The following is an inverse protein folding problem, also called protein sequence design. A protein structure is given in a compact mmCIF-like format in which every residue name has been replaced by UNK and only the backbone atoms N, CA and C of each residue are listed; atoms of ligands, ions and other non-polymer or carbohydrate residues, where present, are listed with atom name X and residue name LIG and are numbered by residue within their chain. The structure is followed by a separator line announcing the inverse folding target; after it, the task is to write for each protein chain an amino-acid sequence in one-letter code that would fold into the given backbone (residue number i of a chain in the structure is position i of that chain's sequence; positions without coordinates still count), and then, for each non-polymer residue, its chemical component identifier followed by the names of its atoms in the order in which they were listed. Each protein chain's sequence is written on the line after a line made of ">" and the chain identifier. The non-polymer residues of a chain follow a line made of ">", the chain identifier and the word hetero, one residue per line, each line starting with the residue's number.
data_IF_431437424467
#
_entry.id   IF_431437424467
#
_cell.length_a   1.000
_cell.length_b   1.000
_cell.length_c   1.000
_cell.angle_alpha   90.00
_cell.angle_beta   90.00
_cell.angle_gamma   90.00
#
_symmetry.space_group_name_H-M   'P 1'
#
loop_
_entity.id
_entity.type
_entity.pdbx_description
1 polymer ?
#
# COMPACT_ATOMS: atom_id res chain seq x y z
N UNK A 1 -12.31 20.24 -3.75
CA UNK A 1 -11.18 19.25 -3.84
C UNK A 1 -10.47 18.70 -2.93
N UNK A 2 -10.53 17.14 -2.49
CA UNK A 2 -9.84 16.85 -1.69
C UNK A 2 -8.80 15.79 -2.05
N UNK A 3 -8.70 15.26 -3.27
CA UNK A 3 -8.03 14.79 -3.99
C UNK A 3 -6.67 15.13 -3.83
N UNK A 4 -5.46 14.36 -4.31
CA UNK A 4 -3.95 14.83 -4.58
C UNK A 4 -3.75 13.65 -5.32
N UNK A 5 -2.61 14.42 -6.31
CA UNK A 5 -1.91 13.69 -6.99
C UNK A 5 -0.61 13.83 -7.19
N UNK A 6 0.17 12.37 -6.51
CA UNK A 6 1.41 12.32 -6.09
C UNK A 6 2.12 11.70 -7.66
N UNK A 7 3.20 12.45 -7.75
CA UNK A 7 4.29 12.11 -8.74
C UNK A 7 3.87 12.62 -10.06
N UNK A 8 3.13 13.49 -10.62
CA UNK A 8 2.46 14.46 -11.14
C UNK A 8 3.43 15.35 -12.26
N UNK A 9 4.51 15.30 -11.78
CA UNK A 9 5.55 16.34 -12.28
C UNK A 9 6.51 15.12 -13.36
N UNK A 10 7.18 14.17 -12.94
CA UNK A 10 7.54 12.71 -13.51
C UNK A 10 7.30 11.77 -13.15
N UNK A 11 7.13 11.08 -13.13
CA UNK A 11 5.87 9.76 -12.51
C UNK A 11 5.38 9.37 -14.14
N UNK A 12 5.86 8.13 -14.39
CA UNK A 12 4.79 8.18 -15.78
C UNK A 12 3.16 7.50 -15.84
N UNK A 13 2.83 7.26 -14.92
CA UNK A 13 1.77 7.02 -13.68
C UNK A 13 1.93 7.39 -12.55
N UNK A 14 1.41 8.67 -12.77
CA UNK A 14 0.82 9.58 -11.59
C UNK A 14 -0.45 8.96 -10.38
N UNK A 15 -0.02 8.87 -9.11
CA UNK A 15 -1.22 8.00 -8.09
C UNK A 15 -2.21 9.45 -7.97
N UNK A 16 -3.50 8.99 -8.32
CA UNK A 16 -4.55 9.76 -8.06
C UNK A 16 -5.09 9.15 -7.00
N UNK A 17 -5.37 9.88 -5.55
CA UNK A 17 -6.08 9.68 -4.40
C UNK A 17 -6.94 10.54 -3.92
N UNK A 18 -8.38 9.34 -3.90
CA UNK A 18 -9.31 11.09 -3.30
C UNK A 18 -9.80 11.52 -2.42
N UNK A 19 -8.77 11.01 -1.67
CA UNK A 19 -8.17 11.96 -0.09
C UNK A 19 -6.77 12.23 0.12
N UNK A 20 -6.39 12.78 1.37
CA UNK A 20 -5.04 13.08 1.06
C UNK A 20 -3.97 12.30 2.38
N UNK A 21 -4.88 11.53 2.39
CA UNK A 21 -4.28 10.45 3.93
C UNK A 21 -3.92 9.37 3.45
N UNK A 22 -3.30 8.37 3.61
CA UNK A 22 -2.86 7.41 3.15
C UNK A 22 -2.54 6.61 4.50
N UNK A 23 -2.56 4.89 4.65
CA UNK A 23 -2.46 4.06 5.66
C UNK A 23 -0.86 3.97 5.15
N UNK A 24 -0.07 4.30 6.62
CA UNK A 24 1.19 3.84 6.51
C UNK A 24 1.56 2.43 6.83
N UNK A 25 2.91 2.06 5.84
CA UNK A 25 3.66 0.38 5.95
C UNK A 25 3.64 0.22 7.61
N UNK A 26 2.71 -1.30 7.96
CA UNK A 26 3.54 -1.79 9.14
C UNK A 26 3.20 -3.13 8.52
N UNK A 27 4.02 -4.09 9.54
CA UNK A 27 4.92 -5.05 8.65
C UNK A 27 4.00 -6.36 9.36
N UNK A 28 3.77 -7.31 8.14
CA UNK A 28 3.28 -8.69 8.33
C UNK A 28 4.46 -9.02 9.54
N UNK A 29 3.69 -9.68 10.85
CA UNK A 29 4.08 -9.86 11.67
C UNK A 29 4.03 -8.81 13.18
N UNK A 30 3.84 -7.65 12.40
CA UNK A 30 3.13 -6.53 13.45
C UNK A 30 1.74 -6.79 13.33
N UNK A 31 1.14 -6.52 12.42
CA UNK A 31 0.07 -6.98 12.27
C UNK A 31 -0.54 -8.59 11.29
N UNK A 32 -1.57 -8.95 11.37
CA UNK A 32 -2.38 -10.06 10.99
C UNK A 32 -2.77 -9.82 9.79
N UNK A 33 -2.63 -11.14 9.10
CA UNK A 33 -2.83 -10.95 7.28
C UNK A 33 -4.72 -10.30 7.25
N UNK A 34 -5.35 -10.73 7.91
CA UNK A 34 -6.96 -10.22 8.52
C UNK A 34 -6.85 -8.78 8.45
N UNK A 35 -6.12 -8.28 9.34
CA UNK A 35 -6.18 -6.81 9.62
C UNK A 35 -5.34 -5.91 8.52
N UNK A 36 -4.42 -6.58 7.51
CA UNK A 36 -4.24 -6.51 7.05
C UNK A 36 -4.97 -6.18 5.27
N UNK A 37 -5.92 -7.65 4.95
CA UNK A 37 -7.10 -7.64 4.09
C UNK A 37 -8.17 -5.91 4.34
N UNK A 38 -8.62 -6.11 5.86
CA UNK A 38 -9.57 -5.09 6.53
C UNK A 38 -8.80 -3.59 5.80
N UNK A 39 -7.56 -3.52 6.25
CA UNK A 39 -7.01 -2.35 5.98
C UNK A 39 -7.02 -1.89 4.56
N UNK A 40 -6.63 -2.93 3.75
CA UNK A 40 -6.86 -2.68 1.80
C UNK A 40 -8.09 -2.47 1.82
N UNK A 41 -9.03 -3.02 1.95
CA UNK A 41 -10.60 -2.89 1.73
C UNK A 41 -10.39 -1.43 2.44
N UNK A 42 -11.06 -1.05 3.21
CA UNK A 42 -11.03 0.74 3.96
C UNK A 42 -10.34 1.21 2.93
N UNK A 43 -8.74 1.13 3.11
CA UNK A 43 -8.71 1.95 1.62
C UNK A 43 -8.78 2.13 0.40
N UNK A 44 -9.34 0.82 0.14
CA UNK A 44 -9.93 1.20 -1.44
C UNK A 44 -11.03 1.56 -1.91
N UNK A 45 -12.10 1.06 -0.30
CA UNK A 45 -13.41 2.02 -0.61
C UNK A 45 -13.14 3.27 -0.64
N UNK A 46 -12.23 4.07 0.28
CA UNK A 46 -12.26 5.57 0.29
C UNK A 46 -11.24 6.33 -0.61
N UNK A 47 -11.25 5.77 -1.67
CA UNK A 47 -10.01 6.29 -2.80
C UNK A 47 -8.60 5.74 -2.58
N UNK A 48 -7.92 5.70 -1.11
CA UNK A 48 -6.85 6.35 -0.87
C UNK A 48 -5.47 3.94 -1.02
N UNK A 49 -4.78 4.47 -0.83
CA UNK A 49 -3.31 3.59 -0.60
C UNK A 49 -3.40 3.34 0.80
N UNK A 50 -2.87 1.76 0.70
CA UNK A 50 -1.94 0.98 1.79
C UNK A 50 -0.85 0.93 1.44
N UNK A 51 0.62 0.52 2.61
CA UNK A 51 1.88 0.13 2.54
C UNK A 51 1.84 -1.17 2.56
N UNK A 52 2.90 -2.13 2.44
CA UNK A 52 3.37 -3.54 2.78
C UNK A 52 4.07 -3.35 4.28
N UNK A 53 4.90 -2.48 4.48
CA UNK A 53 5.39 -2.94 5.50
C UNK A 53 6.57 -3.45 5.49
N UNK A 54 7.58 -3.82 6.30
CA UNK A 54 8.88 -4.35 5.62
C UNK A 54 8.63 -6.03 6.05
N UNK A 55 7.86 -6.53 5.94
CA UNK A 55 7.35 -7.96 6.19
C UNK A 55 7.13 -8.51 4.71
N UNK A 56 6.90 -7.60 3.93
CA UNK A 56 6.57 -7.69 2.55
C UNK A 56 5.15 -8.06 2.01
N UNK A 57 4.80 -8.65 0.85
CA UNK A 57 3.49 -8.18 0.76
C UNK A 57 2.96 -10.12 1.01
N UNK A 58 1.61 -9.67 1.35
CA UNK A 58 0.32 -10.97 1.59
C UNK A 58 -0.35 -10.87 0.52
N UNK A 59 -0.72 -12.37 0.18
CA UNK A 59 -1.75 -12.31 -0.61
C UNK A 59 -3.07 -11.31 0.03
N UNK A 60 -3.26 -11.17 0.75
CA UNK A 60 -4.49 -10.52 1.94
C UNK A 60 -4.58 -8.88 1.07
N UNK A 61 -3.37 -8.83 1.40
CA UNK A 61 -3.43 -6.96 0.94
C UNK A 61 -3.45 -6.61 -1.24
N UNK A 62 -2.64 -7.52 -1.02
CA UNK A 62 -2.81 -7.71 -3.27
C UNK A 62 -4.17 -7.56 -3.18
N UNK A 63 -4.96 -9.29 -2.94
CA UNK A 63 -6.33 -8.84 -3.39
C UNK A 63 -7.42 -7.74 -2.72
N UNK A 64 -6.91 -6.64 -1.82
CA UNK A 64 -7.93 -6.06 -1.47
C UNK A 64 -7.44 -4.82 -1.56
N UNK A 65 -6.30 -4.16 -1.91
CA UNK A 65 -6.13 -2.54 -1.66
C UNK A 65 -5.90 -2.23 -3.45
N UNK A 66 -6.77 -1.54 -3.62
CA UNK A 66 -6.64 -0.95 -5.03
C UNK A 66 -5.67 -0.23 -5.25
N UNK A 67 -4.99 0.37 -4.78
CA UNK A 67 -3.65 1.31 -4.30
C UNK A 67 -2.47 0.25 -3.31
N UNK A 68 -1.58 -0.47 -4.03
CA UNK A 68 -0.68 -0.82 -2.92
C UNK A 68 0.77 -0.45 -2.97
N UNK A 69 0.99 0.23 -1.91
CA UNK A 69 2.73 0.64 -2.15
C UNK A 69 3.67 -0.49 -1.63
N UNK A 70 4.16 -0.94 -2.82
CA UNK A 70 5.52 -1.84 -1.55
C UNK A 70 6.69 -0.90 -1.42
N UNK A 71 6.68 -1.65 -0.11
CA UNK A 71 8.01 -0.59 0.71
C UNK A 71 9.22 -1.24 1.02
N UNK A 72 10.39 -1.24 0.19
CA UNK A 72 11.42 -1.74 0.11
C UNK A 72 12.64 -0.54 0.99
N UNK A 73 12.85 -1.54 2.22
CA UNK A 73 13.47 -1.12 3.66
C UNK A 73 15.02 -1.99 3.64
N UNK A 74 16.52 -1.32 3.63
CA UNK A 74 17.80 -1.71 3.99
C UNK A 74 17.68 -3.32 4.30
N UNK A 75 16.72 -3.56 5.06
CA UNK A 75 16.85 -5.17 5.99
C UNK A 75 16.38 -5.99 4.88
N UNK A 76 15.47 -5.86 4.12
CA UNK A 76 14.97 -6.72 2.90
C UNK A 76 14.04 -7.77 3.29
N UNK A 77 13.95 -7.94 4.53
CA UNK A 77 13.38 -8.98 5.09
C UNK A 77 11.99 -9.93 4.49
N UNK A 78 11.20 -8.67 4.11
CA UNK A 78 9.98 -9.33 3.40
C UNK A 78 9.84 -8.87 1.15
N UNK A 79 11.41 -8.37 1.32
CA UNK A 79 11.34 -8.58 -0.30
C UNK A 79 11.55 -9.57 -1.21
N UNK A 80 10.51 -9.33 -2.27
CA UNK A 80 10.66 -10.49 -3.40
C UNK A 80 9.84 -9.92 -4.15
N UNK A 81 11.48 -10.06 -5.50
CA UNK A 81 10.80 -9.23 -6.75
C UNK A 81 10.15 -10.04 -7.71
N UNK A 82 9.18 -11.07 -7.19
CA UNK A 82 7.96 -11.71 -7.60
C UNK A 82 6.90 -11.21 -7.38
N UNK A 83 6.90 -10.18 -6.75
CA UNK A 83 5.55 -9.30 -6.04
C UNK A 83 5.70 -7.99 -6.59
N UNK A 84 6.27 -7.31 -7.88
CA UNK A 84 6.54 -6.44 -8.37
C UNK A 84 5.98 -6.61 -9.71
#
# INVERSE_FOLDING_TARGET
>A
ATDVILGDRNAKHPLHLDIPVTIAGMSFGALSGPAKEALGRGASEVGTSTTTGDGGMTPEERGQSKYLVYQYLPSRYGMNPDDL
#
